data_IF_952299615811
#
_entry.id   IF_952299615811
#
_cell.length_a   1.000
_cell.length_b   1.000
_cell.length_c   1.000
_cell.angle_alpha   90.00
_cell.angle_beta   90.00
_cell.angle_gamma   90.00
#
_symmetry.space_group_name_H-M   'P 1'
#
loop_
_entity.id
_entity.type
_entity.pdbx_description
1 polymer ?
#
# COMPACT_ATOMS: atom_id res chain seq x y z
N UNK A 1 -6.52 4.64 -29.56
CA UNK A 1 -7.61 4.28 -28.97
C UNK A 1 -7.17 5.31 -27.60
N UNK A 2 -7.58 6.75 -27.62
CA UNK A 2 -6.86 7.65 -26.91
C UNK A 2 -7.89 7.90 -25.56
N UNK A 3 -6.84 7.74 -24.48
CA UNK A 3 -7.12 7.91 -23.10
C UNK A 3 -7.72 9.44 -22.79
N UNK A 4 -8.79 9.83 -23.05
CA UNK A 4 -9.40 11.25 -22.94
C UNK A 4 -11.06 10.49 -22.74
N UNK A 5 -11.36 10.21 -21.37
CA UNK A 5 -12.55 10.26 -20.95
C UNK A 5 -12.53 9.24 -19.76
N UNK A 6 -11.69 9.69 -18.92
CA UNK A 6 -11.67 9.26 -17.43
C UNK A 6 -11.62 10.65 -16.58
N UNK A 7 -13.50 11.39 -15.98
CA UNK A 7 -13.30 12.36 -15.25
C UNK A 7 -13.15 11.76 -13.64
N UNK A 8 -11.81 12.33 -13.52
CA UNK A 8 -11.75 11.97 -11.59
C UNK A 8 -13.22 12.34 -10.68
N UNK A 9 -13.54 11.35 -10.16
CA UNK A 9 -14.64 11.25 -8.90
C UNK A 9 -14.29 12.35 -8.15
N UNK A 10 -15.03 13.47 -7.87
CA UNK A 10 -15.74 14.52 -6.71
C UNK A 10 -15.31 13.82 -5.77
N UNK A 11 -14.48 14.62 -5.18
CA UNK A 11 -14.27 14.43 -3.41
C UNK A 11 -15.50 14.72 -2.80
N UNK A 12 -15.87 13.85 -1.77
CA UNK A 12 -16.54 13.62 -0.51
C UNK A 12 -15.83 13.81 0.53
N UNK A 13 -15.99 14.56 1.33
CA UNK A 13 -15.25 14.80 2.53
C UNK A 13 -15.34 14.51 3.51
N UNK A 14 -14.60 13.01 4.08
CA UNK A 14 -15.12 12.32 4.98
C UNK A 14 -14.67 12.63 6.70
N UNK A 15 -15.35 13.05 7.52
CA UNK A 15 -15.63 12.87 8.72
C UNK A 15 -14.92 11.80 9.34
N UNK A 16 -13.93 11.52 9.75
CA UNK A 16 -13.34 11.18 11.25
C UNK A 16 -14.49 10.63 11.42
N UNK A 17 -14.86 8.83 11.88
CA UNK A 17 -15.71 8.14 12.38
C UNK A 17 -15.37 7.85 13.81
N UNK A 18 -15.46 8.72 14.37
CA UNK A 18 -14.96 8.64 16.15
C UNK A 18 -15.78 7.72 16.63
N UNK A 19 -16.63 6.70 16.09
CA UNK A 19 -17.46 5.74 17.07
C UNK A 19 -16.48 4.44 16.28
N UNK A 20 -15.77 4.17 15.62
CA UNK A 20 -15.26 2.83 15.50
C UNK A 20 -14.05 2.30 16.66
N UNK A 21 -14.27 1.39 17.31
CA UNK A 21 -13.36 1.01 18.54
C UNK A 21 -11.92 0.71 17.81
N UNK A 22 -11.27 1.16 18.34
CA UNK A 22 -9.07 0.52 18.30
C UNK A 22 -9.39 -0.79 17.39
N UNK A 23 -8.23 -0.45 16.35
CA UNK A 23 -7.91 -1.78 15.54
C UNK A 23 -6.74 -2.36 16.80
N UNK A 24 -7.38 -3.67 17.38
CA UNK A 24 -6.25 -4.48 17.76
C UNK A 24 -5.87 -5.92 16.82
N UNK A 25 -4.73 -6.15 16.84
CA UNK A 25 -4.18 -7.34 16.22
C UNK A 25 -4.96 -8.71 16.34
N UNK A 26 -4.55 -8.46 17.48
CA UNK A 26 -5.53 -10.37 18.20
C UNK A 26 -7.18 -10.16 17.88
N UNK A 27 -7.85 -9.39 18.23
CA UNK A 27 -8.97 -9.55 17.99
C UNK A 27 -9.29 -9.22 16.60
N UNK A 28 -8.21 -8.45 15.51
CA UNK A 28 -8.79 -8.62 14.25
C UNK A 28 -8.21 -9.56 13.05
N UNK A 29 -7.52 -10.63 13.86
CA UNK A 29 -6.57 -11.86 13.02
C UNK A 29 -7.69 -12.91 13.42
N UNK A 30 -7.75 -13.66 12.21
CA UNK A 30 -8.38 -14.62 11.90
C UNK A 30 -7.45 -16.02 11.67
N UNK A 31 -8.17 -17.42 12.71
CA UNK A 31 -6.55 -18.25 12.36
C UNK A 31 -7.34 -18.81 11.51
N UNK A 32 -5.99 -19.38 10.14
CA UNK A 32 -5.92 -20.14 8.94
C UNK A 32 -5.97 -19.33 7.78
N UNK A 33 -6.22 -17.47 7.75
CA UNK A 33 -6.37 -16.22 7.08
C UNK A 33 -4.75 -15.81 6.71
N UNK A 34 -4.66 -15.62 5.38
CA UNK A 34 -3.99 -14.60 5.38
C UNK A 34 -4.13 -13.24 5.31
N UNK A 35 -3.25 -12.64 6.29
CA UNK A 35 -3.56 -11.00 5.74
C UNK A 35 -2.28 -10.32 5.11
N UNK A 36 -3.23 -9.63 4.16
CA UNK A 36 -2.38 -8.90 3.90
C UNK A 36 -2.45 -7.38 3.75
N UNK A 37 -1.55 -6.84 4.04
CA UNK A 37 -1.58 -5.30 4.17
C UNK A 37 -1.19 -4.23 2.92
N UNK A 38 -1.73 -3.90 2.35
CA UNK A 38 -2.05 -3.20 1.11
C UNK A 38 -1.58 -1.85 1.32
N UNK A 39 -0.56 -1.06 1.17
CA UNK A 39 0.29 0.36 1.12
C UNK A 39 0.20 1.18 -0.35
N UNK A 40 -0.53 2.21 -0.05
CA UNK A 40 -1.05 3.23 -1.16
C UNK A 40 0.11 4.12 -0.89
N UNK A 41 0.48 4.68 -2.02
CA UNK A 41 1.12 6.24 -1.97
C UNK A 41 1.00 7.03 -3.02
N UNK A 42 1.33 8.25 -3.18
CA UNK A 42 0.67 9.38 -4.08
C UNK A 42 1.54 9.14 -5.42
N UNK A 43 1.10 8.23 -6.24
CA UNK A 43 0.98 7.68 -7.78
C UNK A 43 -0.29 7.54 -8.25
N UNK A 44 -0.17 7.77 -9.61
CA UNK A 44 -1.50 7.89 -10.67
C UNK A 44 -2.16 6.25 -10.43
N UNK A 45 -0.79 5.31 -10.90
CA UNK A 45 -1.51 3.28 -10.42
C UNK A 45 -2.28 3.64 -9.15
N UNK A 46 -2.14 4.45 -8.35
CA UNK A 46 -2.92 3.98 -6.97
C UNK A 46 -4.53 3.96 -7.43
N UNK A 47 -4.60 4.33 -8.73
CA UNK A 47 -6.17 3.92 -9.05
C UNK A 47 -6.16 2.44 -9.22
N UNK A 48 -5.31 1.76 -9.22
CA UNK A 48 -5.32 -0.01 -9.22
C UNK A 48 -5.69 -0.76 -8.01
N UNK A 49 -5.73 0.32 -6.44
CA UNK A 49 -5.64 -0.11 -5.64
C UNK A 49 -7.05 -1.19 -4.76
N UNK A 50 -8.10 -0.72 -5.70
CA UNK A 50 -9.36 -1.31 -5.52
C UNK A 50 -9.48 -2.63 -6.29
N UNK A 51 -8.79 -2.60 -7.43
CA UNK A 51 -8.63 -3.57 -8.22
C UNK A 51 -8.00 -5.07 -7.41
N UNK A 52 -6.74 -4.83 -6.79
CA UNK A 52 -5.95 -5.43 -6.03
C UNK A 52 -6.45 -5.81 -4.47
N UNK A 53 -7.05 -5.34 -4.22
CA UNK A 53 -7.96 -5.40 -3.09
C UNK A 53 -8.82 -6.35 -3.67
N UNK A 54 -10.24 -6.27 -4.50
CA UNK A 54 -11.13 -7.01 -4.78
C UNK A 54 -10.83 -8.51 -5.73
N UNK A 55 -9.47 -8.39 -6.00
CA UNK A 55 -8.53 -9.68 -7.04
C UNK A 55 -8.63 -10.87 -5.62
N UNK A 56 -7.79 -10.47 -4.01
CA UNK A 56 -7.25 -10.35 -3.70
C UNK A 56 -8.10 -11.15 -2.78
N UNK A 57 -9.49 -10.63 -2.51
CA UNK A 57 -10.49 -11.17 -1.41
C UNK A 57 -11.07 -11.93 -2.33
N UNK A 58 -11.10 -12.40 -3.72
CA UNK A 58 -11.84 -13.43 -4.31
C UNK A 58 -10.96 -14.87 -3.98
N UNK A 59 -9.82 -14.88 -3.18
CA UNK A 59 -9.51 -16.24 -2.61
C UNK A 59 -9.79 -16.37 -1.36
N UNK A 60 -9.81 -17.61 -1.03
CA UNK A 60 -10.14 -18.69 0.28
C UNK A 60 -9.06 -18.10 1.63
N UNK A 61 -9.56 -17.76 2.79
CA UNK A 61 -9.12 -17.34 3.98
C UNK A 61 -8.03 -16.11 3.26
N UNK A 62 -8.02 -15.13 3.04
CA UNK A 62 -7.90 -13.98 2.71
C UNK A 62 -8.43 -13.06 3.40
N UNK A 63 -7.75 -11.72 4.11
CA UNK A 63 -8.49 -10.71 4.81
C UNK A 63 -7.12 -9.61 4.00
N UNK A 64 -7.74 -8.71 3.81
CA UNK A 64 -7.11 -6.90 3.28
C UNK A 64 -7.36 -6.25 3.91
N UNK A 65 -6.16 -5.08 4.53
CA UNK A 65 -6.41 -4.04 5.49
C UNK A 65 -5.30 -3.02 4.36
N UNK A 66 -6.06 -2.17 3.78
CA UNK A 66 -5.58 -0.70 3.24
C UNK A 66 -5.12 0.36 4.03
N UNK A 67 -3.58 0.68 3.78
CA UNK A 67 -2.85 2.16 4.61
C UNK A 67 -3.02 2.49 3.84
N UNK A 68 -3.36 3.91 3.23
CA UNK A 68 -3.30 5.14 2.62
C UNK A 68 -2.77 6.17 2.55
N UNK A 69 -1.73 6.41 2.02
CA UNK A 69 -1.05 8.22 2.41
C UNK A 69 -2.38 9.33 1.78
N UNK A 70 -2.27 10.25 2.50
CA UNK A 70 -3.24 11.38 2.05
C UNK A 70 -2.70 11.71 0.43
N UNK A 71 -1.36 11.55 -0.32
CA UNK A 71 -1.54 11.52 -1.62
C UNK A 71 -1.77 10.35 -2.38
N UNK A 72 -2.09 9.61 -2.29
CA UNK A 72 -3.14 8.31 -2.54
C UNK A 72 -4.19 8.16 -2.95
N UNK A 73 -5.27 9.12 -2.04
CA UNK A 73 -6.30 9.15 -1.71
C UNK A 73 -6.78 10.45 -2.85
N UNK A 74 -5.83 11.26 -3.34
CA UNK A 74 -6.25 11.82 -4.90
C UNK A 74 -6.43 11.18 -6.03
N UNK A 75 -6.19 9.84 -5.95
CA UNK A 75 -6.36 8.63 -7.15
C UNK A 75 -7.27 7.71 -7.36
N UNK A 76 -7.90 7.28 -5.76
CA UNK A 76 -9.14 6.69 -5.94
C UNK A 76 -10.27 7.13 -4.94
N UNK A 77 -11.39 6.20 -4.83
CA UNK A 77 -12.32 6.76 -3.64
C UNK A 77 -12.20 5.30 -2.80
N UNK A 78 -12.19 5.76 -1.63
CA UNK A 78 -11.74 4.81 -0.70
C UNK A 78 -13.30 4.19 0.27
N UNK A 79 -14.22 4.21 -0.33
CA UNK A 79 -15.39 3.72 -0.30
C UNK A 79 -15.46 2.60 -1.52
N UNK A 80 -14.88 2.22 -2.44
CA UNK A 80 -14.58 1.20 -3.30
C UNK A 80 -13.92 0.07 -2.24
N UNK A 81 -12.93 0.43 -1.91
CA UNK A 81 -12.52 -0.54 -0.59
C UNK A 81 -13.05 -1.15 0.32
N UNK A 82 -13.82 0.13 0.51
CA UNK A 82 -14.67 -0.44 1.61
C UNK A 82 -15.85 -1.35 1.94
N UNK A 83 -16.37 -0.64 -0.13
CA UNK A 83 -17.63 -1.72 -0.42
C UNK A 83 -17.36 -3.14 -0.98
N UNK A 84 -15.82 -3.56 -0.88
CA UNK A 84 -15.40 -4.83 -1.24
C UNK A 84 -14.78 -5.39 0.46
N UNK A 85 -15.22 -5.05 1.07
CA UNK A 85 -14.59 -5.40 2.66
C UNK A 85 -14.06 -5.39 2.99
N UNK A 86 -13.16 -4.44 2.62
CA UNK A 86 -11.88 -4.06 3.41
C UNK A 86 -11.39 -2.83 4.04
N UNK A 87 -11.07 -2.33 4.64
CA UNK A 87 -10.91 -1.07 5.70
C UNK A 87 -9.74 -0.45 5.11
N UNK A 88 -9.59 1.41 5.13
CA UNK A 88 -8.80 1.99 4.55
C UNK A 88 -8.15 3.24 5.51
N UNK A 89 -6.93 2.84 5.88
CA UNK A 89 -6.43 3.75 7.43
C UNK A 89 -5.38 4.96 6.49
N UNK A 90 -5.51 5.99 7.37
CA UNK A 90 -5.42 7.28 6.91
C UNK A 90 -4.18 7.79 8.58
N UNK A 91 -3.88 9.07 7.91
CA UNK A 91 -2.87 9.68 9.13
C UNK A 91 -3.94 9.88 10.25
N UNK A 92 -5.29 10.12 9.65
CA UNK A 92 -5.92 10.69 10.81
C UNK A 92 -6.47 9.55 11.76
N UNK A 93 -6.83 8.58 11.34
CA UNK A 93 -6.83 7.04 12.19
C UNK A 93 -5.91 6.67 12.97
N UNK A 94 -4.20 7.39 13.17
CA UNK A 94 -3.50 7.02 14.01
C UNK A 94 -3.81 7.17 15.18
N UNK A 95 -4.09 8.70 15.42
CA UNK A 95 -4.84 10.04 16.36
C UNK A 95 -5.84 10.39 16.38
N UNK A 96 -6.41 9.25 17.08
CA UNK A 96 -8.05 9.23 17.11
C UNK A 96 -8.11 10.08 18.71
N UNK A 97 -8.65 11.09 18.86
CA UNK A 97 -8.78 12.00 20.66
C UNK A 97 -7.64 11.91 21.28
N UNK A 98 -7.61 11.75 22.50
CA UNK A 98 -6.32 11.81 22.95
C UNK A 98 -6.13 10.18 23.90
N UNK A 99 -4.77 10.44 23.03
CA UNK A 99 -3.67 8.98 23.54
C UNK A 99 -3.94 8.97 24.92
N UNK A 100 -3.30 8.26 25.48
CA UNK A 100 -3.44 7.33 26.82
C UNK A 100 -2.20 6.04 26.80
N UNK A 101 -1.31 6.23 27.74
CA UNK A 101 -0.55 5.28 27.82
C UNK A 101 -1.31 3.73 27.80
N UNK A 102 -0.82 2.87 27.03
CA UNK A 102 -1.75 1.41 26.91
C UNK A 102 -2.42 1.39 25.90
N UNK A 103 -3.36 2.46 25.35
CA UNK A 103 -4.00 2.69 24.38
C UNK A 103 -3.40 1.85 23.35
N UNK A 104 -3.99 1.12 22.20
CA UNK A 104 -3.24 0.52 20.88
C UNK A 104 -3.13 1.40 20.29
N UNK A 105 -1.59 1.53 19.77
CA UNK A 105 -0.61 2.71 18.87
C UNK A 105 -1.19 1.75 17.19
N UNK A 106 -1.82 2.31 16.58
CA UNK A 106 -2.92 1.75 15.29
C UNK A 106 -1.19 1.04 14.38
N UNK A 107 -0.42 1.84 13.95
CA UNK A 107 0.90 1.17 12.89
C UNK A 107 1.13 0.02 13.68
N UNK A 108 1.49 0.09 15.43
CA UNK A 108 1.91 -1.05 15.62
C UNK A 108 1.30 -2.85 15.55
N UNK A 109 -0.21 -2.25 15.83
CA UNK A 109 -1.36 -3.39 15.42
C UNK A 109 -1.25 -3.88 14.49
N UNK A 110 -1.07 -2.49 13.00
CA UNK A 110 -1.33 -2.81 11.80
C UNK A 110 0.15 -3.79 11.30
N UNK A 111 1.20 -3.71 12.16
CA UNK A 111 2.26 -4.43 11.65
C UNK A 111 2.04 -6.30 12.12
N UNK A 112 1.26 -6.28 13.65
CA UNK A 112 1.18 -7.29 14.41
C UNK A 112 -0.05 -8.16 13.86
N UNK A 113 -1.03 -7.77 12.67
CA UNK A 113 -1.96 -8.15 11.75
C UNK A 113 -1.40 -8.31 10.72
N UNK A 114 -0.30 -7.87 9.67
CA UNK A 114 -0.36 -8.23 9.07
C UNK A 114 1.42 -9.64 8.56
N UNK A 115 0.63 -10.33 7.54
CA UNK A 115 1.43 -11.49 7.51
C UNK A 115 2.68 -11.40 6.02
N UNK A 116 2.38 -10.07 5.51
CA UNK A 116 2.72 -9.82 4.24
C UNK A 116 2.12 -8.22 4.05
N UNK A 117 3.06 -7.21 3.74
CA UNK A 117 2.85 -6.15 2.90
C UNK A 117 3.51 -5.69 2.16
N UNK A 118 2.52 -4.97 0.59
CA UNK A 118 2.80 -4.84 -0.49
C UNK A 118 2.63 -3.20 -0.27
N UNK A 119 3.56 -2.66 -0.57
CA UNK A 119 3.80 -0.96 -1.19
C UNK A 119 3.27 -0.98 -2.47
N UNK A 120 2.19 -0.73 -2.84
CA UNK A 120 1.65 -1.07 -4.15
C UNK A 120 0.82 0.53 -4.42
N UNK A 121 0.97 1.65 -4.97
CA UNK A 121 2.44 1.74 -5.59
C UNK A 121 3.18 1.97 -4.32
N UNK A 122 4.48 2.15 -4.76
CA UNK A 122 5.43 2.83 -4.24
C UNK A 122 5.74 4.09 -4.81
N UNK A 123 5.65 5.61 -4.77
CA UNK A 123 6.19 6.74 -5.30
C UNK A 123 7.25 7.12 -4.92
N UNK A 124 8.13 8.04 -5.71
CA UNK A 124 9.67 8.57 -5.26
C UNK A 124 9.82 8.92 -4.01
N UNK A 125 8.66 9.44 -3.73
CA UNK A 125 8.62 10.33 -2.05
C UNK A 125 8.78 9.22 -1.15
N UNK A 126 7.77 8.27 -1.38
CA UNK A 126 7.79 7.43 -0.32
C UNK A 126 9.02 6.25 0.00
N UNK A 127 9.17 5.96 -1.38
CA UNK A 127 10.82 5.22 -1.16
C UNK A 127 11.79 5.91 -0.97
N UNK A 128 12.36 6.87 -1.14
CA UNK A 128 13.11 7.84 -0.16
C UNK A 128 12.86 7.92 0.88
N UNK A 129 11.50 8.38 1.61
CA UNK A 129 11.42 8.30 3.11
C UNK A 129 11.53 6.51 3.96
N UNK A 130 11.39 5.63 2.80
CA UNK A 130 11.87 4.47 3.54
C UNK A 130 13.19 4.06 3.27
N UNK A 131 14.22 4.58 2.37
CA UNK A 131 15.46 4.47 2.39
C UNK A 131 16.41 5.16 3.08
N UNK A 132 15.63 6.10 3.44
CA UNK A 132 16.30 7.23 4.40
C UNK A 132 15.50 6.99 6.08
N UNK A 133 14.97 6.17 6.19
CA UNK A 133 14.89 5.68 7.80
C UNK A 133 13.76 6.70 8.45
N UNK A 134 13.06 7.68 7.30
CA UNK A 134 11.72 8.55 7.89
C UNK A 134 10.67 8.01 8.56
N UNK A 135 9.78 8.11 9.18
CA UNK A 135 8.57 7.33 9.90
C UNK A 135 7.96 9.00 10.20
N UNK A 136 7.49 9.57 8.99
CA UNK A 136 6.50 10.64 9.74
C UNK A 136 5.26 10.70 9.31
N UNK A 137 4.21 9.75 8.93
CA UNK A 137 2.82 9.26 8.70
C UNK A 137 2.71 7.70 8.88
N UNK A 138 1.83 7.28 8.97
CA UNK A 138 1.22 6.10 9.18
C UNK A 138 2.22 5.03 8.62
N UNK A 139 1.63 5.04 7.26
CA UNK A 139 2.60 4.07 6.08
C UNK A 139 3.97 4.08 6.15
N UNK A 140 4.71 4.85 6.78
CA UNK A 140 6.34 4.96 7.03
C UNK A 140 6.53 4.62 8.42
N UNK A 141 5.73 4.82 9.53
CA UNK A 141 5.76 4.45 10.84
C UNK A 141 5.67 3.01 11.25
N UNK A 142 4.79 2.36 10.20
CA UNK A 142 4.49 0.81 10.19
C UNK A 142 5.51 0.56 9.29
N UNK A 143 6.07 1.15 8.47
CA UNK A 143 7.07 0.39 7.79
C UNK A 143 8.56 0.18 8.04
N UNK A 144 8.79 1.39 9.55
CA UNK A 144 9.82 1.26 10.43
C UNK A 144 9.48 0.32 10.73
N UNK A 145 8.63 0.35 11.72
CA UNK A 145 8.79 -0.63 12.89
C UNK A 145 8.39 -2.06 12.44
N UNK A 146 8.26 -2.78 11.20
CA UNK A 146 8.03 -4.07 10.84
C UNK A 146 9.50 -5.20 11.26
N UNK A 147 8.89 -6.02 11.69
CA UNK A 147 9.83 -7.33 11.74
C UNK A 147 10.68 -7.73 10.58
N UNK A 148 11.98 -7.88 10.46
CA UNK A 148 12.43 -8.67 9.65
C UNK A 148 12.08 -9.53 9.02
N UNK A 149 11.29 -10.62 9.57
CA UNK A 149 10.82 -11.51 9.02
C UNK A 149 9.59 -11.16 8.18
N UNK A 150 8.91 -10.29 8.22
CA UNK A 150 7.54 -9.90 7.58
C UNK A 150 7.84 -9.97 6.21
N UNK A 151 7.56 -10.70 5.20
CA UNK A 151 7.49 -10.52 4.01
C UNK A 151 7.07 -9.03 3.54
N UNK A 152 7.96 -7.78 2.72
CA UNK A 152 7.40 -7.09 2.08
C UNK A 152 8.11 -6.89 0.82
N UNK A 153 6.89 -6.31 0.11
CA UNK A 153 7.09 -6.23 -0.98
C UNK A 153 7.27 -4.94 -1.69
N UNK A 154 7.47 -4.13 -2.44
CA UNK A 154 7.77 -2.00 -3.45
C UNK A 154 7.82 -2.40 -4.59
N UNK A 155 6.35 -2.06 -4.77
CA UNK A 155 6.55 -1.97 -6.34
C UNK A 155 6.65 -0.67 -6.94
N UNK A 156 7.74 0.16 -7.11
CA UNK A 156 7.93 1.49 -7.53
C UNK A 156 6.92 1.83 -8.57
N UNK A 157 6.15 3.35 -8.83
CA UNK A 157 5.42 3.79 -9.80
C UNK A 157 6.06 5.35 -9.90
N UNK A 158 6.20 5.22 -10.79
CA UNK A 158 6.60 7.24 -11.43
C UNK A 158 6.94 7.41 -12.36
N UNK A 159 7.08 8.73 -12.87
CA UNK A 159 7.72 8.50 -14.49
C UNK A 159 9.22 8.58 -14.93
N UNK A 160 9.31 8.31 -15.88
CA UNK A 160 10.51 7.81 -16.42
C UNK A 160 11.91 8.29 -15.86
N UNK A 161 11.90 9.65 -15.83
CA UNK A 161 12.44 10.34 -15.49
C UNK A 161 13.26 10.52 -14.17
N UNK A 162 11.95 10.29 -13.04
CA UNK A 162 11.84 10.15 -11.97
C UNK A 162 12.58 9.08 -11.25
N UNK A 163 12.26 7.73 -12.25
CA UNK A 163 12.89 6.67 -12.06
C UNK A 163 14.19 6.14 -12.16
N UNK A 164 14.52 7.15 -13.33
CA UNK A 164 16.03 7.42 -14.25
C UNK A 164 16.86 8.06 -12.75
N UNK A 165 16.77 9.20 -12.08
CA UNK A 165 17.02 10.02 -11.32
C UNK A 165 18.06 8.85 -10.25
N UNK A 166 19.34 9.01 -9.98
CA UNK A 166 20.25 8.62 -9.45
C UNK A 166 20.06 8.31 -7.95
N UNK A 167 19.35 9.44 -7.15
CA UNK A 167 18.40 8.55 -6.00
C UNK A 167 17.85 7.75 -6.14
N UNK A 168 16.67 7.47 -7.06
CA UNK A 168 16.07 6.21 -7.15
C UNK A 168 16.63 5.10 -7.20
N UNK A 169 17.96 4.93 -8.14
CA UNK A 169 18.88 3.76 -7.84
C UNK A 169 19.38 4.09 -6.13
N UNK A 170 19.99 4.78 -5.91
CA UNK A 170 20.37 4.14 -4.60
C UNK A 170 19.31 3.85 -3.90
N UNK A 171 18.16 4.41 -3.64
CA UNK A 171 17.20 4.13 -2.44
C UNK A 171 16.59 2.94 -2.97
N UNK A 172 16.08 2.35 -4.52
CA UNK A 172 16.19 1.27 -4.37
C UNK A 172 17.44 -0.03 -3.75
N UNK A 173 18.33 0.16 -4.26
CA UNK A 173 19.79 -0.63 -3.58
C UNK A 173 19.53 -0.46 -2.31
N UNK A 174 19.25 0.33 -1.36
CA UNK A 174 19.11 0.61 0.08
C UNK A 174 18.33 -0.60 0.28
N UNK A 175 16.97 -0.30 -0.40
CA UNK A 175 15.61 -0.68 0.02
C UNK A 175 15.69 -2.35 -0.01
N UNK A 176 16.54 -3.26 -0.76
CA UNK A 176 16.86 -4.54 -1.24
C UNK A 176 17.44 -4.76 -0.49
N UNK A 177 18.67 -4.35 -0.26
CA UNK A 177 20.08 -4.30 -0.22
C UNK A 177 20.53 -4.48 1.80
N UNK A 178 19.86 -3.51 2.02
CA UNK A 178 20.11 -2.88 3.21
C UNK A 178 18.95 -3.47 4.13
N UNK A 179 17.57 -3.18 3.87
CA UNK A 179 16.30 -3.45 4.37
C UNK A 179 15.85 -4.73 4.20
N UNK A 180 16.22 -4.95 2.73
CA UNK A 180 16.26 -6.51 2.75
C UNK A 180 14.60 -6.87 2.63
N UNK A 181 14.20 -5.83 1.75
CA UNK A 181 12.74 -5.82 0.92
C UNK A 181 12.51 -6.34 -0.79
N UNK A 182 11.46 -6.85 -1.28
CA UNK A 182 11.47 -7.17 -2.27
C UNK A 182 10.99 -6.12 -3.18
N UNK A 183 12.23 -5.75 -3.78
CA UNK A 183 11.65 -4.56 -4.68
C UNK A 183 11.21 -4.62 -6.18
N UNK A 184 9.97 -4.90 -6.87
CA UNK A 184 9.59 -5.45 -8.19
C UNK A 184 9.35 -4.15 -9.00
N UNK A 185 9.46 -4.47 -10.50
CA UNK A 185 9.75 -3.19 -11.35
C UNK A 185 10.43 -2.35 -11.10
N UNK A 186 9.79 -1.75 -11.66
CA UNK A 186 9.12 -1.13 -12.37
C UNK A 186 9.21 -1.75 -13.62
N UNK A 187 7.54 -1.24 -14.58
CA UNK A 187 7.93 -1.97 -16.09
C UNK A 187 8.16 -0.91 -17.27
N UNK A 188 8.30 -1.17 -18.29
CA UNK A 188 8.39 -0.32 -19.11
C UNK A 188 7.21 -0.57 -20.09
N UNK A 189 6.43 0.78 -20.06
CA UNK A 189 5.43 1.36 -20.88
C UNK A 189 4.86 2.52 -21.29
N UNK A 190 3.80 3.27 -21.58
CA UNK A 190 3.70 4.82 -22.22
C UNK A 190 3.20 4.93 -21.16
N UNK A 191 3.63 6.11 -20.17
CA UNK A 191 3.55 6.96 -19.06
C UNK A 191 2.27 7.54 -18.77
N UNK A 192 1.79 7.92 -18.24
CA UNK A 192 0.41 9.38 -17.89
C UNK A 192 0.74 10.75 -18.38
N UNK A 193 2.04 10.81 -18.04
CA UNK A 193 2.37 12.43 -19.35
C UNK A 193 3.08 11.90 -20.64
N UNK A 194 2.88 10.81 -21.26
CA UNK A 194 2.94 10.67 -22.56
C UNK A 194 4.65 10.05 -23.24
N UNK A 195 5.09 10.02 -22.13
CA UNK A 195 6.62 9.49 -22.15
C UNK A 195 6.51 7.72 -22.05
N UNK A 196 7.86 7.48 -23.48
CA UNK A 196 7.52 5.64 -23.15
C UNK A 196 9.04 5.19 -22.48
N UNK A 197 9.00 4.33 -21.20
CA UNK A 197 9.97 4.20 -20.72
C UNK A 197 9.93 3.26 -19.29
N UNK A 198 10.78 2.77 -18.35
CA UNK A 198 10.69 2.30 -17.59
C UNK A 198 10.09 3.56 -16.28
N UNK A 199 9.05 3.01 -15.48
CA UNK A 199 8.42 3.45 -14.28
C UNK A 199 7.14 3.43 -13.91
N UNK A 200 6.59 2.45 -14.78
CA UNK A 200 5.15 2.35 -14.63
C UNK A 200 4.78 1.02 -13.40
N UNK A 201 4.28 0.96 -12.69
CA UNK A 201 4.05 -0.01 -11.78
C UNK A 201 4.04 -1.51 -12.23
N UNK A 202 4.37 -2.41 -11.65
CA UNK A 202 3.91 -3.88 -12.26
C UNK A 202 2.80 -3.67 -12.18
N UNK A 203 2.07 -4.58 -13.14
CA UNK A 203 0.44 -5.07 -13.60
C UNK A 203 0.22 -5.57 -12.25
N UNK A 204 -1.05 -4.93 -11.72
CA UNK A 204 -1.75 -5.71 -10.65
C UNK A 204 -1.74 -6.63 -10.54
N UNK A 205 -2.27 -7.14 -11.55
CA UNK A 205 -2.26 -8.70 -11.83
C UNK A 205 -1.21 -9.59 -11.64
N UNK A 206 0.18 -9.36 -11.90
CA UNK A 206 1.02 -9.80 -11.55
C UNK A 206 1.38 -9.51 -9.95
N UNK A 207 1.22 -8.46 -9.35
CA UNK A 207 1.23 -7.71 -8.02
C UNK A 207 0.66 -8.95 -7.32
N UNK A 208 -0.89 -9.30 -7.47
CA UNK A 208 -1.50 -10.57 -6.88
C UNK A 208 -1.31 -11.57 -7.31
N UNK A 209 -0.93 -12.30 -8.21
CA UNK A 209 0.13 -13.37 -8.27
C UNK A 209 1.10 -13.95 -7.63
N UNK A 210 1.59 -12.66 -7.18
CA UNK A 210 2.87 -13.36 -6.71
C UNK A 210 2.35 -13.34 -5.15
N UNK A 211 1.20 -12.99 -4.75
CA UNK A 211 1.01 -13.64 -3.57
C UNK A 211 0.23 -14.84 -2.80
N UNK A 212 -0.77 -15.01 -4.05
CA UNK A 212 -1.24 -15.98 -4.68
C UNK A 212 -0.26 -17.62 -4.87
N UNK A 213 0.64 -17.13 -5.25
CA UNK A 213 2.29 -18.09 -5.60
C UNK A 213 2.83 -18.45 -3.89
N UNK A 214 3.18 -17.47 -3.36
CA UNK A 214 4.09 -17.39 -1.77
C UNK A 214 3.28 -17.90 -0.59
N UNK A 215 1.85 -17.72 -1.05
CA UNK A 215 1.02 -18.00 0.34
C UNK A 215 0.14 -19.50 -0.62
N UNK A 216 -0.12 -19.65 -1.48
CA UNK A 216 -0.74 -21.08 -2.19
C UNK A 216 -1.95 -20.66 -1.62
N UNK A 217 -2.34 -19.49 -2.47
CA UNK A 217 -4.21 -19.43 -2.20
C UNK A 217 -4.78 -19.97 -3.32
N UNK A 218 -6.28 -20.51 -2.60
CA UNK A 218 -6.92 -21.06 -3.73
C UNK A 218 -8.31 -20.05 -3.93
N UNK A 219 -8.55 -20.26 -4.83
CA UNK A 219 -9.65 -19.68 -5.31
C UNK A 219 -10.84 -19.78 -4.51
N UNK A 220 -11.74 -18.83 -4.42
CA UNK A 220 -13.12 -19.00 -3.53
C UNK A 220 -14.25 -20.21 -4.71
#
# INVERSE_FOLDING_TARGET
MSLKDETLPQKATTMTDLSRPPFVAQSEREHGFTHVLLMTTGSVASVKAPLIVEALLAYQNVQVEVVATDASLEFYDRQQITKAGSRVWTNEDEWTGTYKIGDPILHIELRRWADVVLVAPCSANTLAKIAQGLCDNLATSLLRALAPTTPTFVFPAMNTHMYEHPLTQQHVRTIREVIGYNVVGPIGKALACGDIGMGAMTEWKDIVQIIVDRFRLVLL
#
